data_IF_495229642564
#
_entry.id   IF_495229642564
#
_cell.length_a   1.000
_cell.length_b   1.000
_cell.length_c   1.000
_cell.angle_alpha   90.00
_cell.angle_beta   90.00
_cell.angle_gamma   90.00
#
_symmetry.space_group_name_H-M   'P 1'
#
loop_
_entity.id
_entity.type
_entity.pdbx_description
1 polymer ?
#
# COMPACT_ATOMS: atom_id res chain seq x y z
N UNK A 1 6.46 -6.15 -25.96
CA UNK A 1 7.36 -5.75 -25.07
C UNK A 1 7.07 -6.45 -23.68
N UNK A 2 6.02 -5.67 -23.26
CA UNK A 2 5.43 -5.53 -21.93
C UNK A 2 4.95 -5.96 -21.57
N UNK A 3 4.14 -7.39 -22.44
CA UNK A 3 3.64 -8.56 -21.98
C UNK A 3 4.72 -9.56 -20.86
N UNK A 4 5.91 -9.71 -21.91
CA UNK A 4 7.06 -10.06 -20.87
C UNK A 4 7.37 -9.95 -19.54
N UNK A 5 7.23 -8.52 -19.45
CA UNK A 5 7.07 -7.91 -17.99
C UNK A 5 6.47 -8.09 -17.31
N UNK A 6 5.00 -8.29 -17.56
CA UNK A 6 3.95 -8.37 -16.71
C UNK A 6 3.67 -9.81 -16.38
N UNK A 7 4.71 -11.05 -17.28
CA UNK A 7 4.45 -12.19 -16.86
C UNK A 7 5.72 -12.26 -15.47
N UNK A 8 7.00 -11.24 -15.99
CA UNK A 8 7.72 -11.74 -15.12
C UNK A 8 7.41 -10.81 -13.53
N UNK A 9 6.42 -9.73 -13.39
CA UNK A 9 5.81 -8.81 -12.32
C UNK A 9 5.25 -10.25 -11.57
N UNK A 10 4.12 -10.81 -12.38
CA UNK A 10 3.15 -11.87 -11.87
C UNK A 10 4.52 -13.01 -11.29
N UNK A 11 5.01 -13.43 -12.47
CA UNK A 11 6.22 -14.82 -11.54
C UNK A 11 6.57 -14.59 -10.43
N UNK A 12 7.46 -13.06 -10.17
CA UNK A 12 8.19 -13.03 -9.12
C UNK A 12 7.57 -12.95 -8.08
N UNK A 13 5.70 -12.67 -8.16
CA UNK A 13 5.01 -12.52 -7.11
C UNK A 13 4.79 -14.02 -6.19
N UNK A 14 4.10 -15.29 -7.60
CA UNK A 14 4.05 -16.59 -7.38
C UNK A 14 5.40 -16.86 -6.15
N UNK A 15 6.39 -16.84 -6.91
CA UNK A 15 7.92 -16.92 -6.39
C UNK A 15 7.49 -16.81 -4.70
N UNK A 16 7.47 -15.34 -4.82
CA UNK A 16 7.31 -15.15 -3.08
C UNK A 16 6.22 -15.55 -1.77
N UNK A 17 5.62 -15.59 -2.80
CA UNK A 17 4.16 -16.09 -1.84
C UNK A 17 4.13 -17.56 -1.71
N UNK A 18 4.88 -18.08 -2.72
CA UNK A 18 5.01 -20.08 -2.57
C UNK A 18 6.22 -20.26 -2.88
N UNK A 19 7.53 -20.10 -2.28
CA UNK A 19 8.55 -20.22 -2.17
C UNK A 19 9.10 -21.03 -3.23
N UNK A 20 8.37 -20.78 -4.65
CA UNK A 20 9.58 -21.75 -5.60
C UNK A 20 10.06 -20.84 -6.54
N UNK A 21 11.28 -21.42 -6.75
CA UNK A 21 11.68 -21.05 -8.38
C UNK A 21 11.46 -20.22 -9.17
N UNK A 22 11.29 -18.94 -9.97
CA UNK A 22 10.86 -17.99 -10.38
C UNK A 22 11.54 -18.27 -11.60
N UNK A 23 10.47 -18.64 -13.13
CA UNK A 23 10.31 -18.92 -14.35
C UNK A 23 11.50 -18.10 -14.96
N UNK A 24 11.07 -16.79 -14.80
CA UNK A 24 11.68 -15.56 -15.12
C UNK A 24 13.00 -14.99 -14.78
N UNK A 25 13.52 -16.08 -14.24
CA UNK A 25 14.39 -15.76 -13.07
C UNK A 25 16.09 -15.61 -13.92
N UNK A 26 16.15 -16.67 -15.08
CA UNK A 26 16.90 -16.68 -15.31
C UNK A 26 17.66 -15.71 -16.94
N UNK A 27 16.29 -15.90 -17.52
CA UNK A 27 15.67 -15.32 -18.77
C UNK A 27 15.34 -13.85 -18.39
N UNK A 28 15.78 -12.84 -17.73
CA UNK A 28 14.73 -11.51 -17.41
C UNK A 28 14.53 -10.79 -18.99
N UNK A 29 13.51 -10.49 -19.55
CA UNK A 29 13.81 -9.16 -20.54
C UNK A 29 14.42 -8.32 -20.41
N UNK A 30 14.98 -7.89 -21.40
CA UNK A 30 15.38 -6.34 -21.37
C UNK A 30 14.12 -5.03 -20.90
N UNK A 31 14.70 -4.01 -20.57
CA UNK A 31 13.49 -2.84 -19.68
C UNK A 31 13.20 -2.25 -21.16
N UNK A 32 12.35 -1.65 -21.57
CA UNK A 32 12.12 -0.80 -22.50
C UNK A 32 11.74 0.30 -22.08
N UNK A 33 13.32 1.61 -22.03
CA UNK A 33 13.71 2.24 -21.72
C UNK A 33 12.88 3.28 -22.62
N UNK A 34 11.79 4.38 -22.60
CA UNK A 34 12.09 5.88 -23.15
C UNK A 34 12.79 6.05 -23.97
N UNK A 35 13.34 6.70 -25.22
CA UNK A 35 14.36 7.58 -25.55
C UNK A 35 14.61 8.85 -24.85
N UNK A 36 13.78 9.04 -24.40
CA UNK A 36 13.98 10.12 -23.50
C UNK A 36 14.04 10.09 -21.91
N UNK A 37 14.07 8.53 -21.60
CA UNK A 37 14.04 8.41 -20.32
C UNK A 37 15.81 8.31 -19.53
N UNK A 38 15.61 9.00 -18.43
CA UNK A 38 16.83 9.77 -17.69
C UNK A 38 16.63 9.40 -16.37
N UNK A 39 18.15 9.38 -15.40
CA UNK A 39 17.55 9.38 -13.75
C UNK A 39 17.06 10.51 -13.64
N UNK A 40 16.08 10.24 -12.54
CA UNK A 40 15.69 11.23 -11.80
C UNK A 40 13.91 11.36 -12.97
N UNK A 41 13.80 10.73 -14.05
CA UNK A 41 12.83 11.24 -14.96
C UNK A 41 12.33 9.51 -15.22
N UNK A 42 12.11 8.72 -14.49
CA UNK A 42 12.32 6.98 -15.39
C UNK A 42 10.88 6.66 -14.78
N UNK A 43 10.02 6.41 -15.42
CA UNK A 43 8.35 6.10 -16.13
C UNK A 43 8.27 4.98 -14.62
N UNK A 44 6.90 5.35 -14.18
CA UNK A 44 6.95 3.91 -13.27
C UNK A 44 7.01 3.06 -13.77
N UNK A 45 6.18 2.30 -15.25
CA UNK A 45 6.88 0.98 -15.62
C UNK A 45 8.08 0.64 -15.63
N UNK A 46 9.09 1.38 -15.85
CA UNK A 46 10.61 1.30 -16.14
C UNK A 46 11.12 0.81 -14.47
N UNK A 47 10.55 2.11 -13.51
CA UNK A 47 10.81 2.05 -11.88
C UNK A 47 10.47 0.56 -11.61
N UNK A 48 9.22 0.27 -11.83
CA UNK A 48 8.71 -1.15 -11.34
C UNK A 48 9.43 -2.65 -11.86
N UNK A 49 10.05 -2.25 -12.94
CA UNK A 49 11.06 -3.13 -13.98
C UNK A 49 11.90 -3.25 -13.33
N UNK A 50 12.74 -2.15 -13.05
CA UNK A 50 14.11 -2.15 -12.29
C UNK A 50 13.92 -2.77 -10.53
N UNK A 51 12.87 -2.72 -10.29
CA UNK A 51 12.45 -3.19 -8.52
C UNK A 51 12.54 -4.89 -8.68
N UNK A 52 11.59 -5.08 -9.82
CA UNK A 52 11.52 -6.59 -10.29
C UNK A 52 12.73 -7.32 -10.60
N UNK A 53 13.55 -7.09 -11.38
CA UNK A 53 14.94 -7.10 -11.71
C UNK A 53 15.66 -7.42 -10.97
N UNK A 54 15.56 -6.81 -9.53
CA UNK A 54 16.67 -6.87 -8.22
C UNK A 54 16.05 -8.26 -7.33
N UNK A 55 14.50 -8.13 -7.60
CA UNK A 55 14.13 -8.95 -6.96
C UNK A 55 13.83 -10.52 -7.21
N UNK A 56 13.93 -10.62 -8.80
CA UNK A 56 14.52 -11.80 -9.63
C UNK A 56 16.02 -12.05 -8.95
N UNK A 57 16.82 -10.92 -9.35
CA UNK A 57 18.09 -11.43 -8.63
C UNK A 57 18.37 -11.98 -7.17
N UNK A 58 17.87 -11.69 -6.14
CA UNK A 58 17.79 -12.22 -4.98
C UNK A 58 17.24 -13.17 -4.95
N UNK A 59 16.25 -13.51 -5.64
CA UNK A 59 15.50 -14.99 -5.48
C UNK A 59 16.26 -15.73 -6.15
N UNK A 60 17.23 -15.55 -7.13
CA UNK A 60 18.38 -16.41 -7.88
C UNK A 60 19.59 -16.55 -6.77
N UNK A 61 19.94 -15.87 -6.17
CA UNK A 61 20.78 -16.31 -5.25
C UNK A 61 20.62 -17.51 -4.14
N UNK A 62 19.48 -16.67 -3.64
CA UNK A 62 18.67 -17.89 -2.90
C UNK A 62 18.68 -19.13 -3.01
N UNK A 63 18.57 -19.94 -4.15
CA UNK A 63 18.86 -21.10 -5.09
C UNK A 63 19.78 -21.80 -4.87
N UNK A 64 21.29 -21.06 -4.58
CA UNK A 64 22.36 -21.51 -4.00
C UNK A 64 22.19 -21.63 -2.45
N UNK A 65 22.38 -23.10 -2.17
CA UNK A 65 22.59 -23.42 -0.04
C UNK A 65 23.44 -22.65 -0.12
N UNK A 66 24.18 -21.60 -0.13
CA UNK A 66 25.23 -21.06 0.66
C UNK A 66 24.79 -19.76 0.92
N UNK A 67 23.60 -19.41 0.49
CA UNK A 67 22.93 -18.05 0.05
C UNK A 67 21.34 -18.09 0.82
N UNK A 68 20.74 -19.20 1.19
CA UNK A 68 19.36 -19.71 1.04
C UNK A 68 19.31 -18.60 2.68
N UNK A 69 19.62 -18.02 3.49
CA UNK A 69 19.19 -16.77 4.04
C UNK A 69 20.14 -15.62 3.27
N UNK A 70 19.67 -14.42 3.65
CA UNK A 70 20.42 -13.45 3.34
C UNK A 70 21.56 -12.44 4.01
N UNK A 71 22.33 -12.28 4.08
CA UNK A 71 23.49 -12.10 4.77
C UNK A 71 23.71 -10.35 4.92
N UNK A 72 23.56 -9.89 6.34
CA UNK A 72 23.74 -8.13 6.90
C UNK A 72 23.95 -7.51 5.35
N UNK A 73 25.20 -7.61 4.94
CA UNK A 73 25.52 -6.98 3.68
C UNK A 73 24.93 -7.25 2.28
N UNK A 74 24.06 -8.18 2.03
CA UNK A 74 23.65 -8.38 0.98
C UNK A 74 22.04 -7.63 1.28
N UNK A 75 21.64 -7.37 2.30
CA UNK A 75 19.86 -7.01 2.78
C UNK A 75 20.67 -4.81 2.63
N UNK A 76 22.23 -5.34 3.08
CA UNK A 76 22.29 -3.27 3.17
C UNK A 76 21.97 -3.22 1.03
N UNK A 77 22.87 -3.94 0.66
CA UNK A 77 22.86 -3.26 -0.86
C UNK A 77 21.62 -3.13 -1.45
N UNK A 78 20.86 -4.50 -1.61
CA UNK A 78 19.50 -4.30 -1.76
C UNK A 78 18.59 -3.30 -1.25
N UNK A 79 18.66 -2.64 0.18
CA UNK A 79 18.08 -1.68 0.63
C UNK A 79 18.40 -0.34 -0.32
N UNK A 80 20.19 -0.51 -0.52
CA UNK A 80 20.42 0.99 -1.11
C UNK A 80 20.46 1.04 -2.67
N UNK A 81 20.11 -0.44 -3.35
CA UNK A 81 19.64 -0.20 -4.57
C UNK A 81 18.15 0.21 -4.79
N UNK A 82 17.30 -0.26 -3.98
CA UNK A 82 15.99 -0.07 -4.18
C UNK A 82 15.72 1.49 -3.80
N UNK A 83 16.56 1.93 -2.62
CA UNK A 83 16.38 3.59 -2.48
C UNK A 83 17.13 4.35 -3.90
N UNK A 84 18.02 3.50 -4.68
CA UNK A 84 18.53 4.42 -6.29
C UNK A 84 17.65 4.33 -6.86
N UNK A 85 16.85 3.17 -7.06
CA UNK A 85 15.68 2.77 -7.91
C UNK A 85 14.78 3.85 -8.16
N UNK A 86 14.44 3.82 -7.13
CA UNK A 86 13.02 5.02 -6.34
C UNK A 86 13.60 6.55 -6.83
N UNK A 87 14.94 6.75 -6.21
CA UNK A 87 15.13 8.09 -6.52
C UNK A 87 15.82 8.53 -7.51
N UNK A 88 15.95 7.58 -8.68
CA UNK A 88 15.77 7.72 -10.04
C UNK A 88 14.53 7.75 -10.83
N UNK A 89 13.66 7.51 -10.41
CA UNK A 89 11.73 7.92 -10.66
C UNK A 89 11.52 9.13 -10.84
N UNK A 90 10.23 9.13 -11.56
CA UNK A 90 9.90 10.60 -12.18
C UNK A 90 9.70 10.99 -10.86
N UNK A 91 9.32 12.25 -10.88
CA UNK A 91 9.21 13.41 -9.33
C UNK A 91 7.68 12.67 -8.94
N UNK A 92 6.55 13.02 -9.50
CA UNK A 92 5.43 11.94 -8.30
C UNK A 92 6.01 10.97 -7.81
N UNK A 93 6.39 10.03 -8.71
CA UNK A 93 7.05 8.77 -8.14
C UNK A 93 7.44 8.85 -6.67
N UNK A 94 8.29 9.85 -6.03
CA UNK A 94 8.74 10.41 -4.88
C UNK A 94 7.89 10.65 -4.05
N UNK A 95 7.00 12.09 -4.04
CA UNK A 95 6.84 12.86 -3.24
C UNK A 95 5.37 13.11 -4.06
N UNK A 96 4.01 12.92 -2.79
CA UNK A 96 2.50 13.21 -3.14
C UNK A 96 2.62 14.74 -4.00
N UNK A 97 3.58 15.72 -3.66
CA UNK A 97 4.00 17.01 -3.54
C UNK A 97 3.88 17.76 -5.29
N UNK A 98 4.66 15.93 -5.54
CA UNK A 98 4.53 16.29 -7.35
C UNK A 98 3.47 15.20 -8.31
N UNK A 99 2.60 14.59 -7.59
CA UNK A 99 1.03 14.53 -7.95
C UNK A 99 0.41 15.08 -8.49
N UNK A 100 0.26 15.76 -9.97
CA UNK A 100 -0.54 16.59 -10.54
C UNK A 100 -2.31 15.62 -10.74
N UNK A 101 -1.98 14.23 -11.47
CA UNK A 101 -3.32 13.86 -11.67
C UNK A 101 -3.53 12.87 -10.75
N UNK A 102 -4.27 11.93 -10.89
CA UNK A 102 -4.97 10.96 -10.29
C UNK A 102 -4.22 9.90 -10.64
N UNK A 103 -3.73 9.74 -11.90
CA UNK A 103 -3.09 8.94 -12.56
C UNK A 103 -1.46 8.26 -11.66
N UNK A 104 -0.74 9.77 -11.59
CA UNK A 104 -0.08 10.12 -10.91
C UNK A 104 0.08 9.26 -9.04
N UNK A 105 -1.06 10.25 -8.40
CA UNK A 105 -1.91 9.21 -7.29
C UNK A 105 -1.28 7.56 -7.01
N UNK A 106 -1.96 7.52 -8.46
CA UNK A 106 -2.37 5.68 -8.27
C UNK A 106 -0.74 5.27 -8.44
N UNK A 107 -0.18 5.61 -9.65
CA UNK A 107 1.50 5.09 -9.45
C UNK A 107 2.13 4.93 -8.86
N UNK A 108 2.68 6.46 -7.99
CA UNK A 108 3.35 6.31 -6.66
C UNK A 108 3.06 5.60 -5.49
N UNK A 109 1.63 5.16 -5.22
CA UNK A 109 1.20 4.85 -4.35
C UNK A 109 1.28 2.99 -4.76
N UNK A 110 0.92 2.53 -6.17
CA UNK A 110 1.22 0.99 -6.44
C UNK A 110 3.42 1.04 -6.25
N UNK A 111 3.37 1.84 -6.65
CA UNK A 111 5.32 1.34 -7.01
C UNK A 111 5.69 2.08 -4.99
N UNK A 112 4.91 2.30 -3.89
CA UNK A 112 4.91 2.66 -2.56
C UNK A 112 4.74 1.01 -2.25
N UNK A 113 3.69 0.55 -2.19
CA UNK A 113 3.22 -0.50 -1.79
C UNK A 113 4.25 -1.82 -2.68
N UNK A 114 4.20 -1.71 -4.00
CA UNK A 114 4.78 -2.85 -4.46
C UNK A 114 6.61 -2.95 -3.73
N UNK A 115 7.23 -1.69 -3.40
CA UNK A 115 8.58 -1.51 -2.90
C UNK A 115 8.55 -1.98 -1.45
N UNK A 116 7.69 -1.69 -0.96
CA UNK A 116 7.48 -1.54 0.70
C UNK A 116 7.32 -3.19 0.83
N UNK A 117 7.02 -4.01 0.10
CA UNK A 117 6.47 -5.49 0.51
C UNK A 117 7.45 -5.67 0.07
N UNK A 118 8.20 -5.91 -1.20
CA UNK A 118 9.78 -6.13 -1.58
C UNK A 118 11.07 -5.77 -0.45
N UNK A 119 11.16 -4.71 0.27
CA UNK A 119 11.77 -4.51 1.21
C UNK A 119 11.14 -5.06 2.66
N UNK A 120 10.51 -5.45 2.72
CA UNK A 120 9.68 -6.35 3.75
C UNK A 120 10.19 -7.72 3.68
N UNK A 121 10.28 -8.49 2.33
CA UNK A 121 10.90 -9.13 2.25
C UNK A 121 11.99 -9.89 2.13
N UNK A 122 12.62 -8.83 1.79
CA UNK A 122 14.65 -9.06 1.80
C UNK A 122 15.10 -8.73 3.15
N UNK A 123 13.91 -7.74 4.22
CA UNK A 123 14.12 -7.95 5.60
C UNK A 123 13.86 -8.78 6.58
N UNK A 124 12.98 -9.87 5.52
CA UNK A 124 12.06 -10.95 6.75
C UNK A 124 12.77 -12.17 7.40
N UNK A 125 14.23 -11.97 7.16
CA UNK A 125 15.46 -12.73 7.79
C UNK A 125 15.46 -12.28 9.29
N UNK A 126 15.00 -10.95 9.58
CA UNK A 126 15.30 -10.68 11.21
C UNK A 126 14.02 -11.26 11.61
N UNK A 127 12.98 -11.90 11.40
CA UNK A 127 11.95 -12.66 12.06
C UNK A 127 12.18 -13.66 12.36
N UNK A 128 13.12 -14.48 11.32
CA UNK A 128 13.71 -15.75 11.63
C UNK A 128 14.47 -15.96 13.31
N UNK A 129 14.13 -16.65 14.02
CA UNK A 129 14.90 -16.65 15.51
C UNK A 129 16.54 -17.06 14.35
N UNK A 130 16.42 -17.96 13.83
CA UNK A 130 18.00 -19.24 13.69
C UNK A 130 18.89 -18.48 12.43
N UNK A 131 18.26 -17.44 12.11
CA UNK A 131 18.98 -16.87 11.14
C UNK A 131 20.68 -16.28 11.37
N UNK A 132 21.41 -16.21 10.56
CA UNK A 132 22.69 -15.79 11.09
C UNK A 132 22.96 -14.27 11.34
N UNK A 133 22.25 -13.82 12.12
CA UNK A 133 22.13 -11.83 12.76
C UNK A 133 22.71 -12.12 14.30
N UNK A 134 23.53 -11.07 14.29
CA UNK A 134 23.70 -10.96 15.95
C UNK A 134 22.47 -10.06 16.11
N UNK A 135 22.12 -9.88 17.25
CA UNK A 135 21.08 -8.93 18.11
C UNK A 135 20.90 -7.20 17.31
N UNK A 136 22.31 -6.55 17.28
CA UNK A 136 22.13 -5.23 17.07
C UNK A 136 21.64 -5.39 15.52
N UNK A 137 22.50 -6.51 14.89
CA UNK A 137 22.00 -5.92 13.24
C UNK A 137 20.76 -6.50 13.09
N UNK A 138 20.17 -7.93 13.76
CA UNK A 138 19.01 -8.09 13.97
C UNK A 138 17.69 -7.52 14.19
N UNK A 139 18.03 -5.84 15.14
CA UNK A 139 17.17 -5.54 15.94
C UNK A 139 16.74 -4.32 14.32
N UNK A 140 18.07 -3.84 13.75
CA UNK A 140 17.72 -2.74 12.52
C UNK A 140 16.97 -3.50 11.86
N UNK A 141 17.41 -4.66 10.88
CA UNK A 141 16.53 -5.12 9.79
C UNK A 141 14.80 -5.38 10.58
N UNK A 142 14.69 -5.79 11.88
CA UNK A 142 13.35 -5.79 12.14
C UNK A 142 12.65 -5.05 12.10
N UNK A 143 13.58 -3.25 12.67
CA UNK A 143 12.26 -2.45 12.17
C UNK A 143 12.63 -1.83 11.41
N UNK A 144 13.14 -2.31 9.88
CA UNK A 144 13.16 -2.15 8.84
C UNK A 144 12.03 -2.97 8.18
N UNK A 145 11.55 -4.12 8.90
CA UNK A 145 10.62 -5.23 8.48
C UNK A 145 9.43 -4.55 8.59
N UNK A 146 9.42 -4.26 9.79
CA UNK A 146 7.82 -4.16 10.89
C UNK A 146 7.52 -2.83 9.99
N UNK A 147 8.58 -1.71 9.32
CA UNK A 147 8.00 -0.35 8.95
C UNK A 147 7.37 -0.47 7.76
N UNK A 148 8.62 -1.88 6.93
CA UNK A 148 7.65 -1.81 5.18
C UNK A 148 6.79 -2.69 4.94
N UNK A 149 6.29 -3.32 5.86
CA UNK A 149 4.98 -4.14 6.40
C UNK A 149 4.08 -3.39 6.24
N UNK A 150 3.84 -2.47 7.78
CA UNK A 150 3.13 -1.19 7.80
C UNK A 150 3.05 -0.43 6.63
N UNK A 151 4.10 0.19 5.74
CA UNK A 151 4.50 1.05 4.50
C UNK A 151 3.54 0.67 3.44
N UNK A 152 3.36 -0.87 3.09
CA UNK A 152 2.54 -1.80 2.55
C UNK A 152 1.48 -1.93 2.80
N UNK A 153 0.57 -1.96 3.87
CA UNK A 153 -1.05 -1.99 3.86
C UNK A 153 -1.45 -0.17 4.23
N UNK A 154 -0.23 0.50 4.73
CA UNK A 154 -0.96 2.05 4.61
C UNK A 154 -0.95 2.53 2.66
N UNK A 155 0.10 1.97 2.24
CA UNK A 155 -0.49 2.14 0.52
C UNK A 155 -1.02 1.15 0.41
N UNK A 156 -2.00 0.56 0.40
CA UNK A 156 -3.07 -0.16 0.26
C UNK A 156 -4.21 0.70 0.24
N UNK A 157 -4.51 1.20 1.37
CA UNK A 157 -5.85 2.14 1.99
C UNK A 157 -5.32 3.06 1.12
N UNK A 158 -4.53 3.85 1.26
CA UNK A 158 -4.08 5.23 0.65
C UNK A 158 -4.68 4.87 -0.98
N UNK A 159 -4.42 3.99 -1.84
CA UNK A 159 -4.93 3.45 -3.28
C UNK A 159 -6.28 2.92 -2.84
N UNK A 160 -6.94 2.21 -2.61
CA UNK A 160 -8.24 2.24 -2.24
C UNK A 160 -8.92 3.73 -2.17
N UNK A 161 -8.20 4.54 -1.65
CA UNK A 161 -8.71 5.82 -0.87
C UNK A 161 -8.72 6.87 -2.41
N UNK A 162 -7.95 6.50 -3.27
CA UNK A 162 -7.72 7.07 -4.48
C UNK A 162 -8.79 6.74 -5.95
N UNK A 163 -8.75 5.15 -5.41
CA UNK A 163 -9.91 4.40 -6.74
C UNK A 163 -10.04 3.16 -6.05
N UNK A 164 -11.15 2.69 -5.64
CA UNK A 164 -11.67 1.52 -4.96
C UNK A 164 -11.14 0.40 -6.57
N UNK A 165 -11.19 0.75 -7.70
CA UNK A 165 -11.20 -0.13 -9.02
C UNK A 165 -9.21 -0.61 -8.77
N UNK A 166 -8.53 0.51 -8.92
CA UNK A 166 -7.34 -0.15 -8.66
C UNK A 166 -6.60 -1.09 -7.74
N UNK A 167 -7.32 -0.82 -6.45
CA UNK A 167 -7.30 -1.97 -5.08
C UNK A 167 -7.44 -3.10 -5.61
N UNK A 168 -8.94 -3.42 -6.56
CA UNK A 168 -8.87 -5.04 -6.71
C UNK A 168 -8.08 -5.69 -7.13
N UNK A 169 -6.25 -5.04 -7.94
CA UNK A 169 -5.90 -6.06 -8.07
C UNK A 169 -4.95 -7.01 -7.32
N UNK A 170 -5.39 -8.38 -7.54
CA UNK A 170 -5.06 -9.25 -6.63
C UNK A 170 -3.75 -9.57 -6.12
N UNK A 171 -2.95 -8.91 -6.68
CA UNK A 171 -1.58 -8.85 -6.55
C UNK A 171 -1.16 -7.80 -5.29
N UNK A 172 -1.62 -6.94 -5.35
CA UNK A 172 -1.73 -6.07 -4.43
C UNK A 172 -2.22 -6.20 -3.27
N UNK A 173 -3.85 -6.97 -3.18
CA UNK A 173 -4.37 -7.63 -2.62
C UNK A 173 -3.63 -8.50 -1.46
N UNK A 174 -3.13 -9.94 -2.07
CA UNK A 174 -2.24 -10.47 -1.79
C UNK A 174 -1.17 -10.02 -1.03
N UNK A 175 -0.31 -9.21 -1.42
CA UNK A 175 0.93 -8.65 -0.99
C UNK A 175 -0.16 -7.97 0.61
N UNK A 176 -0.80 -6.99 0.84
CA UNK A 176 -1.22 -6.28 1.80
C UNK A 176 -1.87 -7.14 3.23
N UNK A 177 -2.22 -8.32 2.67
CA UNK A 177 -2.87 -9.65 3.52
C UNK A 177 -2.43 -10.06 3.84
N UNK A 178 -1.05 -10.90 3.61
CA UNK A 178 -0.14 -11.55 3.99
C UNK A 178 1.03 -10.17 4.57
N UNK A 179 1.20 -8.95 4.14
CA UNK A 179 1.91 -8.07 5.26
C UNK A 179 1.32 -7.76 6.41
N UNK A 180 -0.25 -7.87 6.56
CA UNK A 180 -1.01 -7.62 7.78
C UNK A 180 -0.86 -8.86 9.06
N UNK A 181 -1.08 -9.79 8.33
CA UNK A 181 -0.79 -11.43 9.33
C UNK A 181 0.91 -10.95 9.43
N UNK A 182 1.60 -11.35 8.61
CA UNK A 182 3.06 -11.02 8.89
C UNK A 182 3.28 -9.92 10.06
N UNK A 183 3.20 -8.95 9.77
CA UNK A 183 2.85 -7.77 11.10
C UNK A 183 2.29 -7.95 12.35
N UNK A 184 1.16 -8.37 12.22
CA UNK A 184 0.54 -8.94 13.44
C UNK A 184 1.34 -10.42 14.67
N UNK A 185 1.89 -11.52 13.72
CA UNK A 185 2.22 -12.26 14.00
C UNK A 185 4.16 -11.38 15.04
N UNK A 186 4.52 -10.78 14.19
CA UNK A 186 5.88 -10.25 14.99
C UNK A 186 5.64 -8.85 15.89
N UNK A 187 4.48 -8.74 16.22
CA UNK A 187 3.99 -7.13 16.80
C UNK A 187 4.55 -6.90 17.87
N UNK A 188 5.67 -6.07 17.93
CA UNK A 188 6.51 -4.91 18.79
C UNK A 188 5.34 -4.20 19.59
N UNK A 189 5.58 -3.94 20.93
CA UNK A 189 4.34 -2.99 21.31
C UNK A 189 4.82 -1.53 21.02
N UNK A 190 6.06 -0.94 20.85
CA UNK A 190 6.38 0.45 20.19
C UNK A 190 5.34 0.40 19.20
N UNK A 191 4.95 -0.36 18.37
CA UNK A 191 4.12 0.05 16.96
C UNK A 191 3.01 -0.50 17.11
N UNK A 192 2.41 -1.30 18.52
CA UNK A 192 0.78 -1.53 18.76
C UNK A 192 -0.42 -0.51 18.14
N UNK A 193 0.00 0.77 18.15
CA UNK A 193 -1.26 1.98 18.23
C UNK A 193 -0.93 2.05 16.83
N UNK A 194 0.04 2.17 15.81
CA UNK A 194 -0.06 2.30 14.82
C UNK A 194 -0.66 1.03 13.93
N UNK A 195 0.32 -0.11 14.28
CA UNK A 195 -0.59 -1.35 13.71
C UNK A 195 -1.96 -1.86 14.09
N UNK A 196 -2.83 -1.38 15.09
CA UNK A 196 -4.23 -1.36 15.55
C UNK A 196 -4.95 -0.24 14.29
N UNK A 197 -4.37 0.85 14.00
CA UNK A 197 -5.13 1.94 13.28
C UNK A 197 -4.81 1.34 11.52
N UNK A 198 -3.69 0.59 11.24
CA UNK A 198 -3.72 0.20 10.10
C UNK A 198 -4.58 -0.95 9.47
N UNK A 199 -4.79 -1.76 10.92
CA UNK A 199 -5.43 -2.79 10.69
C UNK A 199 -7.27 -2.90 10.69
N UNK A 200 -7.35 -1.69 11.47
CA UNK A 200 -8.94 -1.50 11.48
C UNK A 200 -9.22 -0.91 10.40
N UNK A 201 -8.25 0.13 9.39
CA UNK A 201 -8.36 0.68 8.07
C UNK A 201 -8.38 -0.56 7.49
N UNK A 202 -7.29 -1.16 6.97
CA UNK A 202 -7.56 -2.48 6.17
C UNK A 202 -8.78 -3.22 5.95
N UNK A 203 -9.57 -3.18 7.05
CA UNK A 203 -10.93 -4.19 7.90
C UNK A 203 -12.12 -3.30 6.89
N UNK A 204 -12.02 -2.04 6.71
CA UNK A 204 -12.99 -1.24 6.34
C UNK A 204 -12.55 -1.05 4.78
N UNK A 205 -11.61 -1.47 3.84
CA UNK A 205 -11.17 -1.70 2.77
C UNK A 205 -11.62 -3.00 2.44
N UNK A 206 -10.93 -3.95 2.83
CA UNK A 206 -11.56 -5.51 3.03
C UNK A 206 -13.15 -5.53 2.93
N UNK A 207 -13.89 -4.94 3.77
CA UNK A 207 -15.15 -4.71 3.92
C UNK A 207 -16.22 -4.27 2.92
N UNK A 208 -15.13 -3.42 2.07
CA UNK A 208 -16.11 -3.22 0.60
C UNK A 208 -15.37 -4.20 0.27
N UNK A 209 -14.34 -4.36 -0.70
CA UNK A 209 -13.85 -5.73 -1.59
C UNK A 209 -15.01 -6.88 -1.59
N UNK A 210 -15.64 -6.99 -0.18
CA UNK A 210 -16.22 -8.16 -0.19
C UNK A 210 -17.56 -8.15 -0.50
N UNK A 211 -18.31 -6.81 -0.21
CA UNK A 211 -19.56 -7.04 -0.32
C UNK A 211 -19.57 -5.65 -1.82
N UNK A 212 -19.22 -5.13 -2.30
CA UNK A 212 -19.43 -4.51 -3.77
C UNK A 212 -19.27 -5.36 -4.49
N UNK A 213 -20.51 -6.47 -4.81
CA UNK A 213 -21.14 -7.01 -5.93
C UNK A 213 -22.41 -7.34 -5.02
N UNK A 214 -23.22 -5.99 -4.21
CA UNK A 214 -24.61 -6.34 -3.94
C UNK A 214 -24.91 -7.26 -3.24
N UNK A 215 -25.88 -7.58 -2.14
CA UNK A 215 -26.27 -8.14 -1.06
C UNK A 215 -27.12 -10.03 -1.98
N UNK A 216 -27.26 -9.44 -2.96
CA UNK A 216 -28.67 -10.73 -3.42
C UNK A 216 -28.46 -11.88 -3.62
N UNK A 217 -27.06 -12.46 -4.17
CA UNK A 217 -26.63 -13.63 -4.37
C UNK A 217 -25.67 -14.09 -3.27
N UNK A 218 -25.55 -14.81 -2.58
CA UNK A 218 -24.83 -14.99 -1.08
C UNK A 218 -24.22 -16.83 -2.00
N UNK A 219 -25.33 -16.88 -2.64
CA UNK A 219 -25.01 -18.25 -3.20
C UNK A 219 -23.71 -18.37 -4.99
N UNK A 220 -23.98 -17.00 -5.53
CA UNK A 220 -22.97 -16.78 -6.75
C UNK A 220 -21.26 -16.25 -6.68
N UNK A 221 -21.71 -16.12 -4.92
CA UNK A 221 -20.27 -15.11 -4.60
C UNK A 221 -18.96 -15.85 -5.23
N UNK A 222 -18.18 -15.22 -5.76
CA UNK A 222 -16.85 -16.14 -6.16
C UNK A 222 -16.05 -16.49 -5.37
N UNK A 223 -15.33 -17.49 -5.35
CA UNK A 223 -14.51 -18.17 -4.77
C UNK A 223 -13.51 -17.14 -3.71
N UNK A 224 -13.00 -16.74 -4.59
CA UNK A 224 -11.80 -14.69 -4.51
C UNK A 224 -12.39 -14.34 -3.10
N UNK A 225 -13.76 -14.10 -3.46
CA UNK A 225 -14.94 -12.96 -2.27
C UNK A 225 -14.90 -13.77 -1.23
N UNK A 226 -14.87 -15.66 -1.17
CA UNK A 226 -14.72 -15.92 0.32
C UNK A 226 -13.81 -16.50 0.41
N UNK A 227 -12.36 -16.35 0.01
CA UNK A 227 -11.19 -16.17 0.70
C UNK A 227 -11.05 -14.88 1.40
N UNK A 228 -11.04 -13.91 0.57
CA UNK A 228 -11.53 -12.08 1.40
C UNK A 228 -11.64 -12.44 2.71
N UNK A 229 -13.45 -12.37 2.65
CA UNK A 229 -14.47 -12.63 3.76
C UNK A 229 -13.23 -13.66 4.91
N UNK A 230 -12.70 -15.00 4.69
CA UNK A 230 -12.06 -15.41 5.82
C UNK A 230 -10.78 -14.84 5.74
N UNK A 231 -10.35 -14.00 5.54
CA UNK A 231 -9.04 -13.21 5.59
C UNK A 231 -9.95 -11.97 6.89
N UNK A 232 -10.66 -11.39 6.20
CA UNK A 232 -11.64 -10.34 7.06
C UNK A 232 -12.25 -10.58 8.23
N UNK A 233 -12.48 -11.94 8.27
CA UNK A 233 -13.25 -12.40 9.76
C UNK A 233 -11.70 -12.61 10.97
N UNK A 234 -10.68 -13.24 10.17
CA UNK A 234 -9.26 -13.15 11.29
C UNK A 234 -8.45 -12.40 11.31
N UNK A 235 -8.50 -11.38 10.84
CA UNK A 235 -8.31 -9.82 10.58
C UNK A 235 -9.22 -8.65 12.00
N UNK A 236 -10.71 -8.74 12.06
CA UNK A 236 -11.25 -8.95 12.78
C UNK A 236 -11.11 -9.15 14.23
N UNK A 237 -10.77 -10.80 14.41
CA UNK A 237 -10.53 -11.37 15.06
C UNK A 237 -8.97 -11.41 16.13
N UNK A 238 -8.26 -10.75 15.22
CA UNK A 238 -6.88 -10.07 15.46
C UNK A 238 -7.02 -8.34 16.21
N UNK A 239 -7.70 -7.36 15.36
CA UNK A 239 -8.17 -6.13 15.76
C UNK A 239 -8.61 -6.14 16.97
N UNK A 240 -9.46 -7.05 17.58
CA UNK A 240 -10.38 -7.63 18.83
C UNK A 240 -9.49 -7.65 19.90
N UNK A 241 -8.78 -8.78 19.59
CA UNK A 241 -7.66 -9.12 20.67
C UNK A 241 -6.67 -8.16 21.24
N UNK A 242 -6.37 -7.16 19.77
CA UNK A 242 -5.39 -5.97 20.15
C UNK A 242 -5.92 -5.14 20.95
N UNK A 243 -7.20 -4.80 20.45
CA UNK A 243 -7.75 -4.08 21.71
C UNK A 243 -8.18 -3.90 22.96
N UNK A 244 -8.68 -5.33 22.68
CA UNK A 244 -8.53 -5.85 24.05
C UNK A 244 -7.21 -6.49 25.64
N UNK A 245 -6.04 -5.58 24.61
CA UNK A 245 -4.83 -5.90 25.36
C UNK A 245 -4.36 -4.50 25.69
N UNK A 246 -5.36 -3.40 25.09
CA UNK A 246 -5.05 -2.16 26.13
C UNK A 246 -5.21 -2.44 27.51
N UNK A 247 -4.29 -1.78 28.63
CA UNK A 247 -4.63 -1.63 30.40
C UNK A 247 -5.43 -1.13 30.60
N UNK A 248 -6.58 -1.76 31.07
CA UNK A 248 -7.32 -1.49 31.91
C UNK A 248 -6.40 -0.41 33.00
N UNK A 249 -6.09 0.88 33.19
CA UNK A 249 -5.06 1.78 33.75
C UNK A 249 -5.19 2.78 33.85
N UNK A 250 -6.42 3.51 34.09
CA UNK A 250 -6.81 4.59 34.70
C UNK A 250 -7.97 5.04 35.41
N UNK A 251 -8.49 4.19 36.40
CA UNK A 251 -9.34 4.08 37.21
C UNK A 251 -9.51 5.25 37.78
N UNK A 252 -10.44 5.95 38.34
CA UNK A 252 -10.49 7.04 39.23
C UNK A 252 -10.05 6.94 40.44
N UNK A 253 -9.56 7.87 41.18
CA UNK A 253 -9.36 8.25 42.15
C UNK A 253 -9.73 10.11 42.57
N UNK A 254 -10.66 10.10 43.57
CA UNK A 254 -11.02 10.84 44.55
C UNK A 254 -10.32 12.54 44.61
N UNK A 255 -11.44 13.50 44.20
CA UNK A 255 -10.97 14.74 44.47
C UNK A 255 -10.81 14.85 46.30
N UNK A 256 -9.83 15.96 46.86
CA UNK A 256 -11.02 16.62 47.38
C UNK A 256 -10.50 18.31 47.37
N UNK A 257 -11.70 19.26 47.38
CA UNK A 257 -11.99 20.36 47.26
C UNK A 257 -11.33 21.42 48.14
N UNK A 258 -10.97 22.75 48.05
CA UNK A 258 -11.36 23.89 48.44
C UNK A 258 -10.66 25.29 48.22
N UNK A 259 -11.33 25.82 47.80
CA UNK A 259 -11.40 27.79 47.94
C UNK A 259 -10.30 29.23 47.50
N UNK A 260 -10.64 29.52 46.28
CA UNK A 260 -10.67 30.92 46.66
C UNK A 260 -9.40 31.60 46.54
N UNK A 261 -9.18 32.61 45.68
CA UNK A 261 -9.34 34.04 45.20
C UNK A 261 -8.80 34.59 44.19
N UNK A 262 -9.69 35.65 44.04
CA UNK A 262 -9.20 37.00 43.05
C UNK A 262 -7.75 37.39 42.76
N UNK A 263 -7.69 38.43 41.75
CA UNK A 263 -8.48 39.13 40.84
C UNK A 263 -7.65 39.58 39.55
N UNK A 264 -7.72 40.36 38.40
CA UNK A 264 -8.92 41.64 38.01
C UNK A 264 -8.73 41.97 36.34
N UNK A 265 -9.93 42.28 35.99
CA UNK A 265 -9.67 43.37 34.72
C UNK A 265 -10.36 44.17 34.75
N UNK A 266 -9.64 45.40 33.49
CA UNK A 266 -10.38 45.73 32.43
C UNK A 266 -9.98 45.91 31.00
N UNK A 267 -10.42 45.78 29.83
CA UNK A 267 -11.13 46.65 29.27
C UNK A 267 -11.23 48.28 28.56
N UNK A 268 -10.90 48.56 27.72
CA UNK A 268 -12.04 48.92 26.38
C UNK A 268 -11.19 48.62 24.96
N UNK A 269 -12.47 48.78 24.26
CA UNK A 269 -12.68 48.81 22.52
C UNK A 269 -12.91 50.60 22.44
N UNK A 270 -13.02 50.73 21.24
CA UNK A 270 -13.38 50.49 19.77
C UNK A 270 -12.29 51.62 18.93
N UNK A 271 -13.25 51.00 17.27
CA UNK A 271 -13.17 52.13 16.25
C UNK A 271 -12.34 51.80 15.17
N UNK A 272 -12.36 51.77 13.55
CA UNK A 272 -13.96 51.75 12.56
C UNK A 272 -13.67 51.39 11.41
N UNK A 273 -14.81 51.20 10.17
CA UNK A 273 -14.47 50.86 9.14
C UNK A 273 -15.08 51.87 7.87
N UNK A 274 -14.71 52.19 7.11
CA UNK A 274 -16.59 52.10 6.25
C UNK A 274 -16.07 51.27 5.07
N UNK A 275 -17.16 50.64 3.61
CA UNK A 275 -17.63 49.52 2.99
C UNK A 275 -17.85 50.05 1.53
N UNK A 276 -17.90 49.33 0.41
CA UNK A 276 -18.45 49.57 -1.04
C UNK A 276 -18.98 47.96 -1.35
N UNK A 277 -20.04 47.78 -1.63
CA UNK A 277 -20.88 47.90 -2.82
C UNK A 277 -20.83 46.90 -3.82
N UNK A 278 -21.28 46.32 -5.16
CA UNK A 278 -22.36 45.98 -4.96
C UNK A 278 -22.37 45.04 -6.06
N UNK A 279 -23.45 44.50 -6.18
CA UNK A 279 -24.17 43.65 -7.55
C UNK A 279 -25.52 42.70 -7.45
N UNK A 280 -26.34 42.53 -8.19
CA UNK A 280 -27.30 41.18 -7.98
C UNK A 280 -28.31 41.11 -9.02
N UNK A 281 -28.47 40.00 -9.34
CA UNK A 281 -29.48 39.16 -10.39
C UNK A 281 -28.97 37.89 -10.42
N UNK A 282 -29.52 36.65 -10.92
CA UNK A 282 -31.07 36.43 -11.29
C UNK A 282 -31.09 35.00 -11.80
N UNK A 283 -32.44 34.18 -11.27
CA UNK A 283 -31.97 32.89 -11.43
C UNK A 283 -32.72 32.20 -13.05
N UNK A 284 -31.90 31.13 -12.88
CA UNK A 284 -32.85 30.10 -14.16
C UNK A 284 -32.34 28.87 -13.82
N UNK A 285 -33.66 27.81 -14.68
CA UNK A 285 -33.06 26.58 -14.37
C UNK A 285 -32.42 25.90 -15.83
N UNK A 286 -31.70 25.04 -15.70
CA UNK A 286 -31.22 24.57 -17.26
C UNK A 286 -30.72 22.70 -16.83
N UNK A 287 -31.44 21.93 -17.46
CA UNK A 287 -30.99 20.35 -17.73
C UNK A 287 -29.84 20.83 -18.82
N UNK A 288 -29.12 19.90 -18.35
CA UNK A 288 -28.07 19.61 -19.68
C UNK A 288 -26.91 18.11 -19.31
N UNK A 289 -26.91 17.35 -20.48
CA UNK A 289 -26.22 15.88 -20.59
C UNK A 289 -24.67 15.49 -20.18
N UNK A 290 -24.60 14.54 -19.50
CA UNK A 290 -23.05 14.54 -19.08
C UNK A 290 -22.05 14.73 -20.11
N UNK A 291 -20.41 15.13 -19.86
CA UNK A 291 -19.95 15.54 -20.67
C UNK A 291 -18.76 15.31 -20.98
N UNK A 292 -17.84 15.40 -21.54
CA UNK A 292 -16.85 13.79 -22.38
C UNK A 292 -16.04 13.35 -21.22
N UNK A 293 -15.63 13.70 -19.83
CA UNK A 293 -14.91 13.50 -18.72
C UNK A 293 -14.80 11.61 -18.81
N UNK A 294 -16.36 11.17 -18.99
CA UNK A 294 -16.44 10.07 -18.65
C UNK A 294 -15.85 9.06 -19.62
N UNK A 295 -15.46 9.06 -20.91
CA UNK A 295 -14.44 8.84 -21.31
C UNK A 295 -13.20 8.82 -21.23
N UNK A 296 -12.90 9.65 -20.65
CA UNK A 296 -11.45 10.35 -20.28
C UNK A 296 -11.20 9.49 -19.58
N UNK A 297 -11.61 9.18 -18.40
CA UNK A 297 -11.40 8.49 -17.36
C UNK A 297 -11.05 6.87 -17.80
N UNK A 298 -12.36 6.08 -18.24
CA UNK A 298 -12.65 5.00 -19.12
C UNK A 298 -10.71 4.82 -19.90
N UNK A 299 -10.45 5.42 -20.61
CA UNK A 299 -9.13 5.42 -21.68
C UNK A 299 -7.86 6.06 -20.75
N UNK A 300 -8.18 6.29 -19.28
CA UNK A 300 -6.93 6.24 -18.60
C UNK A 300 -7.40 4.51 -17.79
N UNK A 301 -7.87 4.88 -17.21
CA UNK A 301 -8.43 3.17 -17.02
C UNK A 301 -8.00 1.99 -17.61
N UNK A 302 -8.36 2.15 -18.59
CA UNK A 302 -7.88 0.84 -20.15
C UNK A 302 -6.28 0.89 -19.90
N UNK A 303 -5.59 1.92 -20.13
CA UNK A 303 -3.88 2.41 -20.18
C UNK A 303 -3.33 1.68 -18.77
N UNK A 304 -4.07 1.58 -18.02
CA UNK A 304 -3.17 1.24 -16.71
C UNK A 304 -3.86 -0.09 -16.23
N UNK A 305 -4.70 -0.77 -16.40
CA UNK A 305 -5.80 -1.82 -16.50
C UNK A 305 -5.06 -3.07 -17.55
N UNK A 306 -4.91 -2.81 -18.67
CA UNK A 306 -4.13 -3.53 -19.45
C UNK A 306 -2.92 -4.51 -18.97
N UNK A 307 -2.26 -3.82 -18.33
CA UNK A 307 -1.10 -3.91 -17.54
C UNK A 307 -0.75 -4.95 -16.34
N UNK A 308 -2.24 -4.81 -15.53
CA UNK A 308 -2.02 -5.21 -14.02
C UNK A 308 -3.17 -6.01 -13.74
N UNK A 309 -4.21 -6.01 -14.91
CA UNK A 309 -5.50 -6.56 -14.34
C UNK A 309 -5.71 -7.63 -15.55
N UNK A 310 -5.36 -9.08 -15.55
CA UNK A 310 -5.99 -9.98 -16.27
C UNK A 310 -7.38 -10.25 -16.98
N UNK A 311 -8.04 -10.16 -17.88
CA UNK A 311 -9.69 -10.71 -18.20
C UNK A 311 -10.24 -11.29 -17.25
N UNK A 312 -11.54 -11.21 -16.44
CA UNK A 312 -11.97 -12.22 -16.00
C UNK A 312 -12.64 -13.49 -16.68
N UNK A 313 -11.97 -14.72 -16.20
CA UNK A 313 -12.28 -15.67 -17.14
C UNK A 313 -13.95 -16.30 -16.31
N UNK A 314 -14.71 -15.12 -17.22
CA UNK A 314 -16.32 -16.57 -17.44
C UNK A 314 -15.77 -17.65 -18.43
N UNK A 315 -15.54 -18.80 -17.79
CA UNK A 315 -15.69 -19.77 -18.78
C UNK A 315 -17.65 -20.24 -18.79
N UNK A 316 -17.93 -18.72 -19.48
CA UNK A 316 -19.38 -19.41 -19.56
C UNK A 316 -19.68 -19.70 -21.17
N UNK A 317 -19.58 -21.23 -21.11
CA UNK A 317 -20.56 -22.14 -22.44
C UNK A 317 -20.72 -21.37 -23.81
N UNK A 318 -20.97 -21.81 -25.00
CA UNK A 318 -21.92 -22.66 -25.57
C UNK A 318 -20.99 -22.46 -27.24
N UNK A 319 -21.36 -23.49 -27.96
CA UNK A 319 -21.19 -24.61 -29.16
C UNK A 319 -19.35 -25.20 -29.34
#
# INVERSE_FOLDING_TARGET
MLNRWAMAFQNSHFSLSYDRPSITMVSQPEIPYDPKSMPGHRSYFETLCRLVSVILEMLRMRMYPHHAQLRYHEIREYKQRFGRIIAEGAPHLRSPDHCATLADHIERTELRLHSSYYLSVICRVSLDPDAHLDDERRAIIREDCLTSLMNTIDAFVELHSFNPYCSRTWISLQRTIASAFLLVAHLEDRYRARACNLIRRLELVLTDHVYAGGQEDQNSQSESAKHLASSLRALRQIGAALSAKEPEGLGAGSEPTNTVSSITAPMLIPVSSPSVTLGTTGAQFSENVPGPQEKSMRTILDSVSDVMLFPSMGMGTNL
#
